data_IF_075421823323
#
_entry.id   IF_075421823323
#
_cell.length_a   1.000
_cell.length_b   1.000
_cell.length_c   1.000
_cell.angle_alpha   90.00
_cell.angle_beta   90.00
_cell.angle_gamma   90.00
#
_symmetry.space_group_name_H-M   'P 1'
#
loop_
_entity.id
_entity.type
_entity.pdbx_description
1 polymer ?
#
# COMPACT_ATOMS: atom_id res chain seq x y z
N UNK A 1 -3.04 -11.91 -6.66
CA UNK A 1 -2.43 -11.24 -5.29
C UNK A 1 -4.06 -9.84 -5.06
N UNK A 2 -4.12 -9.93 -3.81
CA UNK A 2 -5.27 -9.10 -2.50
C UNK A 2 -4.34 -8.10 -2.55
N UNK A 3 -5.11 -6.45 -3.41
CA UNK A 3 -4.57 -5.50 -2.86
C UNK A 3 -5.43 -4.77 -2.03
N UNK A 4 -5.08 -3.99 -0.89
CA UNK A 4 -5.80 -3.21 -0.05
C UNK A 4 -6.04 -1.72 -0.11
N UNK A 5 -7.06 -1.19 0.10
CA UNK A 5 -6.90 0.10 0.40
C UNK A 5 -7.45 0.44 1.39
N UNK A 6 -7.13 0.81 2.69
CA UNK A 6 -7.63 0.78 3.87
C UNK A 6 -7.29 2.49 4.39
N UNK A 7 -8.11 3.12 3.78
CA UNK A 7 -7.78 4.59 4.14
C UNK A 7 -9.49 5.77 4.53
N UNK A 8 -9.02 6.38 5.08
CA UNK A 8 -10.36 7.62 4.34
C UNK A 8 -10.05 7.97 3.01
N UNK A 9 -11.45 7.88 2.23
CA UNK A 9 -11.62 7.71 1.37
C UNK A 9 -11.77 9.59 0.61
N UNK A 10 -10.65 10.13 0.85
CA UNK A 10 -10.07 11.28 0.98
C UNK A 10 -9.28 11.90 -0.79
N UNK A 11 -9.44 13.09 -1.85
CA UNK A 11 -8.77 13.12 -2.67
C UNK A 11 -7.70 13.51 -2.51
N UNK A 12 -7.15 13.54 -1.67
CA UNK A 12 -5.47 13.74 -1.09
C UNK A 12 -4.96 12.08 -0.47
N UNK A 13 -5.62 11.39 -0.51
CA UNK A 13 -5.52 9.87 -0.75
C UNK A 13 -4.87 9.15 -2.16
N UNK A 14 -5.39 10.23 -2.74
CA UNK A 14 -4.93 9.89 -4.31
C UNK A 14 -6.13 8.68 -5.05
N UNK A 15 -7.07 8.57 -4.29
CA UNK A 15 -8.29 7.96 -5.16
C UNK A 15 -8.55 8.32 -6.67
N UNK A 16 -8.63 9.46 -7.15
CA UNK A 16 -8.72 10.20 -8.26
C UNK A 16 -7.67 9.24 -9.37
N UNK A 17 -6.65 9.40 -8.83
CA UNK A 17 -5.79 7.77 -9.81
C UNK A 17 -5.96 6.83 -9.91
N UNK A 18 -6.27 6.18 -8.52
CA UNK A 18 -7.31 4.92 -8.98
C UNK A 18 -8.56 5.00 -9.56
N UNK A 19 -9.20 5.69 -9.44
CA UNK A 19 -10.89 5.78 -10.53
C UNK A 19 -10.54 6.34 -11.92
N UNK A 20 -9.30 6.63 -12.22
CA UNK A 20 -9.06 7.17 -13.83
C UNK A 20 -8.79 5.93 -14.71
N UNK A 21 -8.30 4.77 -13.58
CA UNK A 21 -7.98 3.49 -14.19
C UNK A 21 -8.40 2.13 -13.57
N UNK A 22 -9.69 2.56 -13.08
CA UNK A 22 -10.58 1.28 -12.71
C UNK A 22 -10.85 0.13 -13.56
N UNK A 23 -11.07 0.73 -14.56
CA UNK A 23 -11.38 -0.04 -15.99
C UNK A 23 -9.88 -1.11 -16.23
N UNK A 24 -9.07 -0.71 -16.19
CA UNK A 24 -7.84 -1.37 -16.59
C UNK A 24 -7.27 -2.20 -15.39
N UNK A 25 -7.26 -1.83 -13.51
CA UNK A 25 -7.40 -2.44 -12.86
C UNK A 25 -8.42 -3.49 -12.97
N UNK A 26 -9.06 -3.70 -13.38
CA UNK A 26 -10.33 -4.88 -13.20
C UNK A 26 -9.87 -5.85 -14.92
N UNK A 27 -9.42 -5.74 -15.69
CA UNK A 27 -8.48 -6.33 -16.25
C UNK A 27 -7.41 -7.20 -16.01
N UNK A 28 -6.20 -6.75 -14.69
CA UNK A 28 -5.79 -7.05 -14.00
C UNK A 28 -5.75 -8.26 -13.68
N UNK A 29 -5.11 -9.46 -13.65
CA UNK A 29 -4.78 -10.63 -12.41
C UNK A 29 -4.88 -10.68 -10.98
N UNK A 30 -5.61 -9.84 -10.28
CA UNK A 30 -5.72 -9.36 -9.19
C UNK A 30 -7.29 -9.31 -8.43
N UNK A 31 -7.49 -9.00 -7.48
CA UNK A 31 -8.68 -9.07 -6.69
C UNK A 31 -8.57 -7.49 -5.44
N UNK A 32 -9.06 -6.69 -5.74
CA UNK A 32 -9.34 -5.65 -4.97
C UNK A 32 -10.15 -5.45 -3.68
N UNK A 33 -9.64 -5.25 -2.58
CA UNK A 33 -10.01 -4.95 -1.22
C UNK A 33 -10.05 -3.73 -1.01
N UNK A 34 -11.96 -2.86 -1.01
CA UNK A 34 -11.52 -1.43 -0.55
C UNK A 34 -12.43 -1.52 1.16
N UNK A 35 -11.66 -0.93 1.92
CA UNK A 35 -11.89 -0.32 3.06
C UNK A 35 -12.18 0.50 3.92
N UNK A 36 -13.25 1.36 3.91
CA UNK A 36 -13.19 2.52 4.43
C UNK A 36 -14.39 3.88 4.47
N UNK A 37 -14.57 4.47 4.46
CA UNK A 37 -15.47 5.86 4.52
C UNK A 37 -15.05 7.23 4.05
N UNK A 38 -15.54 7.78 3.26
CA UNK A 38 -14.80 9.23 2.62
C UNK A 38 -16.03 10.02 2.15
N UNK A 39 -15.45 10.11 0.40
CA UNK A 39 -16.36 11.02 -0.10
C UNK A 39 -17.00 10.33 -1.09
N UNK A 40 -18.71 10.99 -0.79
CA UNK A 40 -19.88 9.90 -1.29
C UNK A 40 -19.34 9.61 -3.24
N UNK A 41 -18.40 10.50 -3.43
CA UNK A 41 -18.48 9.34 -5.15
C UNK A 41 -17.84 8.75 -5.75
N UNK A 42 -16.50 8.64 -4.43
CA UNK A 42 -15.79 7.38 -4.31
C UNK A 42 -16.19 6.20 -4.04
N UNK A 43 -17.13 6.21 -2.69
CA UNK A 43 -17.90 5.27 -2.17
C UNK A 43 -19.11 4.63 -2.98
N UNK A 44 -19.80 5.44 -4.09
CA UNK A 44 -20.53 5.09 -5.34
C UNK A 44 -19.67 4.24 -6.18
N UNK A 45 -18.30 5.30 -6.53
CA UNK A 45 -17.76 4.49 -7.61
C UNK A 45 -17.68 2.96 -7.30
N UNK A 46 -16.96 2.85 -6.16
CA UNK A 46 -16.48 0.89 -5.37
C UNK A 46 -17.57 0.58 -5.15
N UNK A 47 -18.40 0.74 -5.26
CA UNK A 47 -19.82 -0.11 -5.07
C UNK A 47 -20.39 -0.43 -6.37
N UNK A 48 -20.34 0.41 -7.42
CA UNK A 48 -20.83 0.45 -8.69
C UNK A 48 -19.54 -0.73 -9.35
N UNK A 49 -18.76 -1.02 -9.33
CA UNK A 49 -17.32 -1.93 -9.62
C UNK A 49 -17.24 -2.89 -8.93
N UNK A 50 -17.71 -3.36 -7.49
CA UNK A 50 -17.70 -4.11 -6.56
C UNK A 50 -19.18 -5.15 -7.25
N UNK A 51 -20.59 -4.36 -7.66
CA UNK A 51 -21.03 -4.95 -7.87
C UNK A 51 -20.99 -5.73 -9.52
N UNK A 52 -20.98 -4.70 -10.06
CA UNK A 52 -20.17 -4.91 -11.49
C UNK A 52 -19.10 -5.99 -11.46
N UNK A 53 -17.93 -6.35 -10.78
CA UNK A 53 -16.89 -7.45 -10.62
C UNK A 53 -16.83 -7.77 -9.59
N UNK A 54 -18.30 -8.82 -9.07
CA UNK A 54 -17.64 -9.77 -7.75
C UNK A 54 -16.73 -10.30 -7.14
N UNK A 55 -16.62 -11.09 -8.42
CA UNK A 55 -15.40 -12.32 -8.11
C UNK A 55 -13.96 -11.59 -8.14
N UNK A 56 -13.72 -10.52 -8.39
CA UNK A 56 -12.43 -9.23 -8.64
C UNK A 56 -12.74 -8.31 -7.41
N UNK A 57 -13.66 -7.94 -6.84
CA UNK A 57 -13.71 -6.50 -6.08
C UNK A 57 -14.71 -6.46 -4.74
N UNK A 58 -14.55 -6.00 -3.59
CA UNK A 58 -15.39 -6.40 -2.57
C UNK A 58 -14.83 -4.52 -2.51
N UNK A 59 -16.10 -4.10 -2.07
CA UNK A 59 -16.16 -2.66 -1.30
C UNK A 59 -16.89 -2.17 0.14
N UNK A 60 -16.04 -2.58 0.82
CA UNK A 60 -16.79 -2.20 2.26
C UNK A 60 -16.58 -0.87 3.11
N UNK A 61 -17.64 -0.12 2.92
CA UNK A 61 -17.76 0.97 3.10
C UNK A 61 -18.13 1.30 4.60
N UNK A 62 -17.11 1.08 5.30
CA UNK A 62 -17.62 1.11 6.73
C UNK A 62 -16.19 1.47 6.98
N UNK A 63 -15.96 1.97 8.59
CA UNK A 63 -14.94 2.42 9.66
C UNK A 63 -14.85 0.85 10.43
N UNK A 64 -13.69 0.29 10.59
CA UNK A 64 -14.10 -1.22 11.21
C UNK A 64 -12.23 -1.47 11.16
N UNK A 65 -11.63 -1.48 12.12
CA UNK A 65 -10.21 -1.47 12.57
C UNK A 65 -10.33 -3.20 12.69
N UNK A 66 -10.99 -3.68 12.95
CA UNK A 66 -10.75 -5.70 13.36
C UNK A 66 -10.75 -5.56 11.49
N UNK A 67 -11.48 -5.50 11.09
CA UNK A 67 -11.94 -5.57 9.43
C UNK A 67 -10.71 -5.47 8.61
N UNK A 68 -9.87 -4.17 8.99
CA UNK A 68 -8.71 -3.46 8.73
C UNK A 68 -7.61 -4.50 9.20
N UNK A 69 -7.13 -4.99 9.98
CA UNK A 69 -6.23 -5.54 10.67
C UNK A 69 -6.81 -7.10 10.08
N UNK A 70 -7.74 -7.75 9.93
CA UNK A 70 -8.15 -9.16 9.11
C UNK A 70 -7.31 -8.60 7.39
N UNK A 71 -8.05 -7.94 6.72
CA UNK A 71 -7.80 -7.43 5.37
C UNK A 71 -5.83 -6.94 5.16
N UNK A 72 -5.13 -6.50 6.11
CA UNK A 72 -3.48 -6.60 6.53
C UNK A 72 -2.96 -7.89 6.50
N UNK A 73 -3.59 -8.68 7.20
CA UNK A 73 -3.61 -10.36 7.28
C UNK A 73 -3.48 -11.12 6.37
N UNK A 74 -4.76 -10.80 5.34
CA UNK A 74 -4.87 -11.53 4.39
C UNK A 74 -4.63 -11.02 3.37
N UNK A 75 -4.21 -9.58 2.87
CA UNK A 75 -3.43 -9.35 1.30
C UNK A 75 -2.06 -9.52 1.16
N UNK A 76 -1.84 -9.58 -0.22
CA UNK A 76 -0.79 -9.29 -0.46
C UNK A 76 -0.32 -8.00 -0.75
N UNK A 77 -1.28 -7.62 -1.18
CA UNK A 77 -0.45 -5.92 -1.67
C UNK A 77 -1.15 -4.94 -0.87
N UNK A 78 -0.67 -3.42 -0.19
CA UNK A 78 -1.35 -2.49 0.06
C UNK A 78 -1.27 -1.06 -1.23
N UNK A 79 -2.35 -0.86 -1.40
CA UNK A 79 -1.63 0.43 -2.30
C UNK A 79 -2.20 1.63 -1.86
N UNK A 80 -0.90 2.77 -2.13
CA UNK A 80 -0.87 4.10 -0.93
C UNK A 80 -0.61 4.68 -2.36
N UNK A 81 -0.99 5.68 -3.04
CA UNK A 81 -1.39 6.47 -4.07
C UNK A 81 -1.35 8.03 -3.83
N UNK A 82 -0.88 8.20 -2.44
CA UNK A 82 -1.21 9.60 -1.69
C UNK A 82 -0.56 10.70 -2.41
N UNK A 83 -1.47 11.66 -2.52
CA UNK A 83 -0.57 12.83 -3.29
C UNK A 83 0.64 13.40 -2.15
N UNK A 84 0.12 13.60 -0.84
CA UNK A 84 1.07 13.57 0.17
C UNK A 84 0.51 13.13 1.64
N UNK A 85 2.05 12.46 1.61
CA UNK A 85 1.46 11.24 3.34
C UNK A 85 3.02 11.87 4.10
N UNK A 86 2.87 13.21 4.76
CA UNK A 86 3.60 13.68 5.68
C UNK A 86 4.22 12.16 6.47
N UNK A 87 4.06 10.83 7.09
CA UNK A 87 4.56 10.07 7.81
C UNK A 87 4.05 8.76 7.33
N UNK A 88 2.43 8.67 7.31
CA UNK A 88 1.90 6.97 7.10
C UNK A 88 2.21 6.20 7.90
N UNK A 89 1.08 5.25 8.65
CA UNK A 89 1.08 4.80 9.74
C UNK A 89 1.04 2.88 9.03
N UNK A 90 -0.22 3.15 7.32
CA UNK A 90 -0.64 2.10 6.90
C UNK A 90 0.76 0.70 6.58
N UNK A 91 1.44 1.60 5.35
CA UNK A 91 2.56 0.75 5.14
C UNK A 91 3.80 0.43 5.80
N UNK A 92 4.06 0.63 7.61
CA UNK A 92 4.41 0.29 8.55
C UNK A 92 3.56 -0.93 9.05
N UNK A 93 2.37 -0.74 9.07
CA UNK A 93 1.52 -2.19 9.77
C UNK A 93 1.43 -3.04 8.57
N UNK A 94 1.05 -2.56 7.50
CA UNK A 94 0.63 -3.56 6.30
C UNK A 94 2.54 -4.60 6.25
N UNK A 95 3.16 -3.96 6.10
CA UNK A 95 4.41 -4.41 6.69
C UNK A 95 4.96 -5.73 7.35
N UNK A 96 4.26 -5.17 8.73
CA UNK A 96 4.52 -5.85 9.83
C UNK A 96 3.65 -7.55 9.79
N UNK A 97 2.60 -6.82 9.18
CA UNK A 97 1.56 -8.48 8.34
C UNK A 97 2.31 -9.01 7.29
N UNK A 98 3.27 -8.96 6.70
CA UNK A 98 3.80 -9.52 5.02
C UNK A 98 3.15 -8.87 4.31
N UNK A 99 2.27 -7.98 4.13
CA UNK A 99 1.72 -7.49 2.86
C UNK A 99 2.18 -6.24 2.29
N UNK A 100 2.91 -6.10 0.98
CA UNK A 100 3.57 -5.20 0.68
C UNK A 100 3.34 -4.10 -0.05
N UNK A 101 4.18 -3.14 0.28
CA UNK A 101 3.08 -1.61 -0.16
C UNK A 101 3.66 -1.32 -1.20
N UNK A 102 2.74 -0.65 -2.34
CA UNK A 102 2.56 -0.30 -3.26
C UNK A 102 2.66 1.50 -3.48
N UNK A 103 3.50 2.46 -3.26
CA UNK A 103 3.54 3.46 -2.93
C UNK A 103 3.89 4.68 -4.26
N UNK A 104 3.19 5.76 -3.86
CA UNK A 104 3.68 7.26 -4.29
C UNK A 104 4.83 7.65 -3.69
N UNK A 105 5.82 8.06 -4.23
CA UNK A 105 7.39 8.18 -3.89
C UNK A 105 6.90 10.01 -2.96
N UNK A 106 6.37 9.75 -1.85
CA UNK A 106 6.34 11.20 -1.00
C UNK A 106 6.33 11.00 0.56
N UNK A 107 6.82 11.92 1.15
CA UNK A 107 6.97 12.10 2.71
C UNK A 107 7.09 10.79 3.42
N UNK A 108 6.95 10.89 4.53
CA UNK A 108 7.35 8.71 5.18
C UNK A 108 7.03 8.08 4.13
N UNK A 109 6.03 7.79 3.18
CA UNK A 109 6.13 7.03 2.46
C UNK A 109 7.21 6.72 1.67
N UNK A 110 7.83 7.78 0.95
CA UNK A 110 9.41 7.40 0.92
C UNK A 110 10.66 7.18 1.47
N UNK A 111 10.11 8.07 2.73
CA UNK A 111 11.28 7.55 3.29
C UNK A 111 11.39 5.86 4.05
N UNK A 112 10.05 5.04 4.44
CA UNK A 112 9.85 4.06 4.86
C UNK A 112 10.09 2.74 3.53
N UNK A 113 9.33 3.51 2.13
CA UNK A 113 9.32 2.36 1.51
C UNK A 113 10.27 2.30 0.19
N UNK A 114 11.73 2.25 0.67
CA UNK A 114 12.49 2.34 -0.61
C UNK A 114 12.10 0.77 -1.95
N UNK A 115 12.39 1.67 -3.27
CA UNK A 115 11.76 0.86 -4.24
C UNK A 115 12.28 -0.72 -3.83
N UNK A 116 12.01 -1.54 -3.82
CA UNK A 116 12.73 -2.77 -4.20
C UNK A 116 13.35 -2.86 -5.35
N UNK A 117 14.67 -3.33 -5.45
CA UNK A 117 15.48 -4.31 -6.39
C UNK A 117 15.30 -5.42 -6.66
N UNK A 118 14.58 -5.94 -8.23
CA UNK A 118 14.69 -7.21 -7.81
C UNK A 118 15.84 -8.45 -8.14
N UNK A 119 17.02 -8.13 -8.38
CA UNK A 119 18.27 -8.00 -8.65
C UNK A 119 18.96 -8.86 -6.87
N UNK A 120 18.90 -7.76 -6.38
CA UNK A 120 19.56 -7.68 -5.08
C UNK A 120 18.87 -7.66 -3.91
N UNK A 121 17.32 -7.85 -4.07
CA UNK A 121 16.32 -8.05 -2.83
C UNK A 121 16.34 -6.97 -2.08
N UNK A 122 17.19 -5.73 -2.53
CA UNK A 122 17.49 -4.71 -1.39
C UNK A 122 16.04 -3.79 -1.73
N UNK A 123 15.26 -3.00 -0.71
CA UNK A 123 14.35 -2.75 -0.69
C UNK A 123 12.73 -3.03 -0.12
N UNK A 124 11.57 -2.35 -0.15
CA UNK A 124 10.36 -3.39 0.44
C UNK A 124 9.56 -2.86 0.13
N UNK A 125 9.05 -2.51 -1.28
CA UNK A 125 7.76 -2.93 -2.03
C UNK A 125 8.14 -2.06 -3.39
N UNK A 126 6.87 -1.53 -4.19
CA UNK A 126 6.96 -1.22 -5.68
C UNK A 126 6.68 0.47 -5.37
N UNK A 127 7.16 1.26 -6.27
CA UNK A 127 7.49 2.44 -5.94
C UNK A 127 6.67 3.16 -7.43
N UNK A 128 6.29 4.41 -7.76
CA UNK A 128 6.43 5.41 -8.50
C UNK A 128 6.02 6.50 -8.56
N UNK A 129 6.88 7.75 -8.87
CA UNK A 129 7.09 8.81 -8.16
C UNK A 129 6.07 9.97 -8.73
N UNK A 130 5.77 10.27 -10.45
CA UNK A 130 4.37 10.94 -10.03
C UNK A 130 3.32 10.88 -10.45
N UNK A 131 2.85 11.91 -9.64
CA UNK A 131 1.18 11.63 -9.55
C UNK A 131 0.84 11.53 -10.64
N UNK A 132 0.39 9.89 -11.35
CA UNK A 132 -0.16 10.11 -12.25
C UNK A 132 -0.52 8.47 -12.39
N UNK A 133 -1.67 8.02 -12.60
CA UNK A 133 -2.53 6.79 -12.60
C UNK A 133 -2.23 6.15 -13.36
N UNK A 134 -1.31 6.04 -15.08
CA UNK A 134 -0.33 4.93 -15.55
C UNK A 134 0.40 5.08 -15.06
N UNK A 135 1.49 5.86 -14.08
CA UNK A 135 2.60 5.27 -13.49
C UNK A 135 2.47 4.45 -12.40
N UNK A 136 0.96 4.61 -11.62
CA UNK A 136 0.26 4.30 -10.18
C UNK A 136 -0.07 2.39 -11.05
N UNK A 137 -0.28 2.76 -12.19
CA UNK A 137 -0.81 1.00 -12.61
C UNK A 137 0.10 0.32 -13.05
N UNK A 138 0.87 0.69 -13.53
CA UNK A 138 2.22 0.38 -13.56
C UNK A 138 3.35 -0.20 -12.61
N UNK A 139 3.08 0.08 -11.55
CA UNK A 139 3.71 -0.25 -10.17
C UNK A 139 2.76 -1.68 -9.54
N UNK A 140 1.50 -1.10 -10.15
CA UNK A 140 0.74 -2.65 -9.27
C UNK A 140 1.07 -3.74 -10.33
N UNK A 141 0.99 -3.46 -11.86
CA UNK A 141 1.73 -4.40 -12.92
C UNK A 141 3.25 -5.20 -12.78
N UNK A 142 3.95 -4.33 -12.29
CA UNK A 142 4.96 -5.01 -11.69
C UNK A 142 4.92 -5.19 -10.54
N UNK A 143 4.40 -4.99 -9.30
CA UNK A 143 3.48 -6.29 -7.99
C UNK A 143 3.45 -7.49 -8.15
N UNK A 144 2.40 -7.40 -9.18
CA UNK A 144 1.75 -8.63 -9.55
C UNK A 144 2.13 -9.32 -10.82
N UNK A 145 3.36 -8.62 -11.59
CA UNK A 145 4.11 -9.81 -11.96
C UNK A 145 5.54 -10.35 -11.27
N UNK A 146 5.53 -9.45 -10.56
CA UNK A 146 6.52 -10.07 -9.21
C UNK A 146 6.50 -11.15 -8.29
N UNK A 147 4.93 -11.23 -8.05
CA UNK A 147 4.59 -12.04 -7.04
C UNK A 147 4.38 -13.31 -7.64
N UNK A 148 4.53 -13.59 -8.84
CA UNK A 148 4.24 -14.83 -9.20
C UNK A 148 5.75 -15.73 -9.16
N UNK A 149 6.90 -15.13 -8.23
CA UNK A 149 7.97 -16.00 -7.98
C UNK A 149 7.97 -15.84 -6.58
N UNK A 150 7.14 -16.83 -6.04
CA UNK A 150 7.04 -17.23 -4.98
C UNK A 150 8.34 -17.32 -3.94
N UNK A 151 9.33 -17.73 -4.58
CA UNK A 151 10.73 -17.60 -3.55
C UNK A 151 10.95 -16.28 -3.58
N UNK A 152 11.27 -15.53 -4.00
CA UNK A 152 11.45 -14.09 -3.74
C UNK A 152 10.24 -13.24 -3.25
N UNK A 153 9.16 -13.29 -3.83
CA UNK A 153 7.99 -13.21 -3.05
C UNK A 153 7.97 -12.93 -1.53
N UNK A 154 8.13 -14.62 -0.75
CA UNK A 154 8.23 -14.91 0.41
C UNK A 154 9.38 -14.46 1.26
N UNK A 155 10.46 -13.86 0.46
CA UNK A 155 12.00 -13.35 1.17
C UNK A 155 11.56 -11.48 1.56
N UNK A 156 11.12 -11.11 0.48
CA UNK A 156 10.25 -9.66 0.43
C UNK A 156 9.52 -9.87 1.41
N UNK A 157 8.39 -10.30 1.40
CA UNK A 157 7.54 -10.68 2.89
C UNK A 157 7.98 -10.47 4.16
N UNK A 158 9.18 -11.69 3.76
CA UNK A 158 10.29 -11.59 5.49
C UNK A 158 10.79 -10.72 5.90
N UNK A 159 11.99 -9.81 5.19
CA UNK A 159 12.53 -9.00 5.15
C UNK A 159 11.65 -7.78 5.19
N UNK A 160 10.94 -7.65 5.02
CA UNK A 160 9.35 -6.40 5.43
C UNK A 160 8.53 -6.48 6.59
N UNK A 161 8.60 -7.88 7.16
CA UNK A 161 8.22 -7.83 8.49
C UNK A 161 9.08 -7.83 9.61
N UNK A 162 10.50 -8.01 9.34
CA UNK A 162 11.67 -7.42 10.38
C UNK A 162 12.10 -6.31 10.15
N UNK A 163 11.73 -5.26 9.56
CA UNK A 163 11.48 -4.23 9.23
C UNK A 163 11.29 -3.73 10.96
N UNK A 164 12.42 -3.14 11.45
CA UNK A 164 11.75 -2.81 12.89
C UNK A 164 11.62 -1.16 13.04
N UNK A 165 10.63 -0.51 13.10
CA UNK A 165 9.84 0.74 13.03
C UNK A 165 9.18 1.49 14.36
N UNK A 166 9.51 0.55 15.36
CA UNK A 166 9.20 0.33 16.56
C UNK A 166 9.85 1.87 17.41
N UNK A 167 9.05 2.50 18.89
CA UNK A 167 9.87 3.47 19.12
C UNK A 167 11.01 3.66 19.72
N UNK A 168 11.71 2.00 20.07
CA UNK A 168 12.99 1.39 20.51
C UNK A 168 14.19 2.14 19.37
N UNK A 169 14.06 1.76 18.65
CA UNK A 169 14.79 2.40 17.06
C UNK A 169 14.84 3.73 17.06
N UNK A 170 13.78 4.36 17.20
CA UNK A 170 13.68 6.06 17.19
C UNK A 170 13.93 6.38 18.55
N UNK A 171 13.99 6.01 19.74
CA UNK A 171 14.69 6.45 21.12
C UNK A 171 16.17 6.45 20.84
N UNK A 172 16.59 5.31 20.53
CA UNK A 172 18.24 5.14 20.38
C UNK A 172 18.60 5.89 19.14
N UNK A 173 17.94 6.89 17.79
CA UNK A 173 18.21 7.49 17.31
C UNK A 173 18.26 8.58 17.78
N UNK A 174 17.14 9.51 18.68
CA UNK A 174 17.17 10.75 19.76
C UNK A 174 18.23 10.79 20.20
N UNK A 175 18.59 9.58 20.97
CA UNK A 175 19.76 9.33 22.16
C UNK A 175 21.36 9.49 21.73
N UNK A 176 21.12 9.16 20.15
CA UNK A 176 22.53 9.90 19.63
C UNK A 176 22.68 11.06 19.32
N UNK A 177 22.14 11.72 18.47
CA UNK A 177 21.85 13.35 19.01
C UNK A 177 22.27 13.94 19.86
N UNK A 178 21.25 13.64 21.06
CA UNK A 178 21.40 13.79 22.55
C UNK A 178 23.13 13.99 22.90
N UNK A 179 23.46 12.96 22.77
CA UNK A 179 24.71 12.28 22.91
C UNK A 179 25.93 13.30 22.27
N UNK A 180 25.75 13.09 20.82
CA UNK A 180 26.52 14.38 19.86
C UNK A 180 26.76 16.00 20.42
N UNK A 181 25.90 16.50 20.94
CA UNK A 181 25.46 17.92 21.64
C UNK A 181 26.19 18.02 23.07
N UNK A 182 26.89 17.01 23.63
CA UNK A 182 27.59 17.13 24.77
C UNK A 182 28.94 16.72 24.58
#
# INVERSE_FOLDING_TARGET
>A
AASDVYKRQVSHKGLDLVQAVMDDLMQEDIQLVIIGTGEQNYENMFRSYADQYPEKMSANIVFDNKLAHETYAGGDLVLMPSKMEPCGLTQLIAMRYGTVPIIRETGGLYDTVPALNPETMEGRGFTFKSYNAHDMLDAVRRAAAFYQDSKHWKLLQKNDMKFDSSWNQSVQEYWQIYRSML
#
